data_IF_146801649789
#
_entry.id   IF_146801649789
#
_cell.length_a   1.000
_cell.length_b   1.000
_cell.length_c   1.000
_cell.angle_alpha   90.00
_cell.angle_beta   90.00
_cell.angle_gamma   90.00
#
_symmetry.space_group_name_H-M   'P 1'
#
loop_
_entity.id
_entity.type
_entity.pdbx_description
1 polymer ?
#
# COMPACT_ATOMS: atom_id res chain seq x y z
N UNK A 1 20.47 61.91 -33.65
CA UNK A 1 22.06 61.70 -33.15
C UNK A 1 21.87 60.62 -32.02
N UNK A 2 22.48 59.50 -32.01
CA UNK A 2 22.66 58.55 -31.18
C UNK A 2 23.93 58.97 -30.06
N UNK A 3 23.97 58.85 -29.23
CA UNK A 3 25.46 58.89 -28.17
C UNK A 3 25.38 57.51 -27.75
N UNK A 4 26.25 57.01 -28.15
CA UNK A 4 26.97 55.77 -27.79
C UNK A 4 27.92 55.99 -26.34
N UNK A 5 27.59 55.09 -25.36
CA UNK A 5 28.42 54.86 -24.40
C UNK A 5 28.56 53.63 -23.76
N UNK A 6 29.96 53.40 -24.27
CA UNK A 6 30.31 51.58 -23.95
C UNK A 6 30.82 51.66 -22.36
N UNK A 7 29.84 50.68 -22.02
CA UNK A 7 31.04 50.58 -20.68
C UNK A 7 31.20 49.03 -20.27
N UNK A 8 32.07 48.82 -20.62
CA UNK A 8 32.59 46.78 -19.69
C UNK A 8 32.64 46.49 -18.81
N UNK A 9 32.05 45.27 -18.49
CA UNK A 9 31.99 44.23 -17.56
C UNK A 9 32.38 43.00 -17.91
N UNK A 10 33.95 42.96 -17.88
CA UNK A 10 34.45 41.66 -17.83
C UNK A 10 33.92 40.84 -16.49
N UNK A 11 33.56 39.82 -16.53
CA UNK A 11 33.40 38.97 -15.89
C UNK A 11 33.61 37.61 -16.69
N UNK A 12 34.58 36.91 -16.24
CA UNK A 12 35.14 35.62 -16.85
C UNK A 12 35.46 34.60 -15.63
N UNK A 13 34.63 34.19 -15.19
CA UNK A 13 34.32 32.88 -14.42
C UNK A 13 35.09 31.69 -14.98
N UNK A 14 35.97 31.33 -14.71
CA UNK A 14 36.07 29.50 -14.54
C UNK A 14 37.08 29.21 -14.61
N UNK A 15 37.31 27.93 -14.02
CA UNK A 15 38.19 26.53 -13.63
C UNK A 15 38.01 26.40 -12.20
N UNK A 16 36.84 25.74 -12.24
CA UNK A 16 36.56 24.32 -11.24
C UNK A 16 35.97 23.25 -12.16
N UNK A 17 36.19 22.47 -12.20
CA UNK A 17 35.57 20.87 -12.86
C UNK A 17 34.19 20.53 -12.09
N UNK A 18 33.37 21.29 -11.91
CA UNK A 18 32.06 20.26 -11.34
C UNK A 18 31.09 19.28 -12.33
N UNK A 19 31.30 18.03 -12.13
CA UNK A 19 30.83 17.17 -13.10
C UNK A 19 29.40 17.49 -12.89
N UNK A 20 28.66 17.61 -13.90
CA UNK A 20 27.77 17.67 -14.37
C UNK A 20 27.19 16.64 -13.96
N UNK A 21 26.63 16.42 -12.97
CA UNK A 21 25.17 15.31 -12.64
C UNK A 21 24.12 16.14 -13.42
N UNK A 22 23.36 15.39 -14.42
CA UNK A 22 21.98 16.02 -14.95
C UNK A 22 21.18 15.33 -13.52
N UNK A 23 20.44 16.49 -13.40
CA UNK A 23 19.24 16.48 -12.16
C UNK A 23 18.13 16.24 -13.38
N UNK A 24 18.23 14.54 -13.18
CA UNK A 24 16.73 14.31 -13.63
C UNK A 24 15.42 14.85 -13.14
N UNK A 25 14.88 15.95 -13.58
CA UNK A 25 13.46 16.36 -13.57
C UNK A 25 12.40 15.93 -13.32
N UNK A 26 12.36 15.07 -12.51
CA UNK A 26 11.34 14.67 -12.11
C UNK A 26 9.61 15.30 -12.01
N UNK A 27 9.28 15.37 -13.22
CA UNK A 27 7.86 15.71 -13.44
C UNK A 27 7.29 15.59 -12.60
N UNK A 28 6.48 16.77 -11.80
CA UNK A 28 5.21 16.28 -10.99
C UNK A 28 4.16 15.66 -11.52
N UNK A 29 4.07 14.72 -12.04
CA UNK A 29 2.78 13.76 -12.26
C UNK A 29 2.22 13.62 -11.06
N UNK A 30 1.30 14.63 -10.82
CA UNK A 30 0.28 14.83 -10.14
C UNK A 30 -0.54 13.06 -9.53
N UNK A 31 -0.01 13.59 -8.21
CA UNK A 31 0.00 12.78 -7.20
C UNK A 31 -1.53 12.34 -6.96
N UNK A 32 -2.12 11.16 -7.60
CA UNK A 32 -3.74 11.07 -7.35
C UNK A 32 -3.74 9.75 -7.59
N UNK A 33 -2.89 8.91 -7.60
CA UNK A 33 -3.02 7.51 -8.11
C UNK A 33 -2.77 6.38 -6.89
N UNK A 34 -2.43 6.99 -5.44
CA UNK A 34 -2.20 6.26 -4.34
C UNK A 34 -2.93 6.43 -3.18
N UNK A 35 -4.45 7.04 -3.32
CA UNK A 35 -4.86 6.79 -1.90
C UNK A 35 -6.02 5.61 -2.02
N UNK A 36 -5.94 4.53 -1.40
CA UNK A 36 -7.04 3.65 -1.08
C UNK A 36 -8.44 3.97 -0.56
N UNK A 37 -9.14 3.93 -1.75
CA UNK A 37 -10.70 4.61 -2.27
C UNK A 37 -11.39 4.30 -0.73
N UNK A 38 -11.24 5.30 -0.41
CA UNK A 38 -12.79 5.52 0.50
C UNK A 38 -13.82 6.72 -0.46
N UNK A 39 -14.63 5.57 -0.77
CA UNK A 39 -16.10 6.08 -0.95
C UNK A 39 -17.13 5.50 -0.51
N UNK A 40 -17.19 6.16 0.23
CA UNK A 40 -18.65 6.04 0.71
C UNK A 40 -19.52 7.01 -0.09
N UNK A 41 -20.63 6.46 -0.51
CA UNK A 41 -21.82 6.94 -1.51
C UNK A 41 -22.19 7.74 -1.01
N UNK A 42 -22.29 8.66 -0.57
CA UNK A 42 -23.67 9.62 -0.04
C UNK A 42 -23.55 11.04 -0.70
N UNK A 43 -24.08 10.93 -1.56
CA UNK A 43 -23.94 12.12 -2.86
C UNK A 43 -25.62 12.71 -2.55
N UNK A 44 -25.63 13.35 -1.52
CA UNK A 44 -26.49 14.63 -0.85
C UNK A 44 -25.71 16.14 -1.24
N UNK A 45 -26.00 16.65 -1.84
CA UNK A 45 -26.41 18.23 -1.97
C UNK A 45 -25.42 18.94 -1.52
N UNK A 46 -24.53 19.49 -2.16
CA UNK A 46 -23.58 20.73 -2.11
C UNK A 46 -24.23 21.71 -2.39
N UNK A 47 -25.29 22.78 -1.81
CA UNK A 47 -25.57 23.81 -1.36
C UNK A 47 -24.70 24.05 -0.24
N UNK A 48 -23.91 25.25 -0.89
CA UNK A 48 -22.58 25.63 0.01
C UNK A 48 -23.13 26.90 1.06
N UNK A 49 -24.04 26.01 2.85
CA UNK A 49 -23.79 26.65 3.34
C UNK A 49 -22.49 26.19 4.59
N UNK A 50 -22.07 27.24 4.52
CA UNK A 50 -20.70 27.09 5.20
C UNK A 50 -21.14 26.89 6.79
N UNK A 51 -21.37 25.43 7.50
CA UNK A 51 -21.10 25.19 9.26
C UNK A 51 -21.00 26.13 9.75
N UNK A 52 -21.89 26.51 10.33
CA UNK A 52 -21.59 27.57 11.72
C UNK A 52 -20.66 26.69 12.57
N UNK A 53 -19.32 27.30 12.26
CA UNK A 53 -18.54 26.50 13.36
C UNK A 53 -17.07 26.29 12.93
N UNK A 54 -17.13 25.92 11.10
CA UNK A 54 -16.27 25.84 10.30
C UNK A 54 -14.82 27.11 10.27
N UNK A 55 -14.45 27.09 11.60
CA UNK A 55 -13.54 28.89 11.73
C UNK A 55 -12.27 28.04 12.18
N UNK A 56 -11.43 28.27 11.40
CA UNK A 56 -9.85 27.67 11.65
C UNK A 56 -9.63 28.79 13.53
N UNK A 57 -9.27 28.02 14.30
CA UNK A 57 -8.91 28.06 15.33
C UNK A 57 -7.15 28.47 15.50
N UNK A 58 -6.81 29.36 16.20
CA UNK A 58 -5.65 30.28 16.62
C UNK A 58 -5.13 29.75 17.88
N UNK A 59 -4.26 29.45 18.60
CA UNK A 59 -4.03 29.51 19.90
C UNK A 59 -3.21 28.57 20.24
N UNK A 60 -2.38 28.56 21.71
CA UNK A 60 -1.59 27.49 21.97
C UNK A 60 -2.33 26.45 22.39
N UNK A 61 -3.75 25.78 22.58
CA UNK A 61 -4.28 24.95 22.81
C UNK A 61 -4.92 24.39 21.06
N UNK A 62 -4.30 25.28 20.24
CA UNK A 62 -4.61 24.46 18.67
C UNK A 62 -3.73 24.20 17.91
N UNK A 63 -2.26 25.26 18.09
CA UNK A 63 -1.44 25.08 16.95
C UNK A 63 -0.19 23.87 18.31
N UNK A 64 0.96 23.46 17.19
CA UNK A 64 1.92 22.40 17.52
C UNK A 64 2.85 23.70 18.11
N UNK A 65 3.47 23.42 19.54
CA UNK A 65 4.51 24.09 20.09
C UNK A 65 5.98 23.62 18.51
N UNK A 66 6.60 24.38 17.84
CA UNK A 66 7.68 24.20 16.93
C UNK A 66 8.37 23.92 17.31
N UNK A 67 9.72 23.31 17.54
CA UNK A 67 10.45 22.83 18.28
C UNK A 67 11.85 23.53 17.55
N UNK A 68 12.87 24.44 17.95
CA UNK A 68 13.92 25.11 18.07
C UNK A 68 14.82 24.27 17.10
N UNK A 69 15.12 25.12 16.00
CA UNK A 69 16.03 24.22 14.97
C UNK A 69 17.49 23.93 16.21
N UNK A 70 17.65 22.06 16.20
CA UNK A 70 19.15 21.67 16.69
C UNK A 70 20.04 21.05 15.32
N UNK A 71 21.31 22.17 15.77
CA UNK A 71 22.21 21.87 14.33
C UNK A 71 22.83 20.24 15.02
N UNK A 72 22.22 19.62 15.31
CA UNK A 72 22.93 18.27 15.71
C UNK A 72 22.93 17.30 14.63
N UNK A 73 24.05 16.81 13.91
CA UNK A 73 24.32 16.23 13.11
C UNK A 73 24.06 14.32 13.70
N UNK A 74 23.68 14.65 14.88
CA UNK A 74 23.39 13.07 15.68
C UNK A 74 21.84 12.95 15.62
N UNK A 75 21.73 11.77 14.61
CA UNK A 75 19.99 11.30 14.39
C UNK A 75 19.53 11.21 16.22
N UNK A 76 18.41 12.15 16.50
CA UNK A 76 17.50 11.24 17.88
C UNK A 76 17.09 10.17 17.36
N UNK A 77 17.73 8.90 17.60
CA UNK A 77 16.96 7.63 17.81
C UNK A 77 15.93 7.91 18.32
N UNK A 78 14.97 7.51 17.94
CA UNK A 78 13.31 6.94 18.13
C UNK A 78 13.51 5.71 19.67
N UNK A 79 12.85 6.50 20.41
CA UNK A 79 12.72 5.15 21.84
C UNK A 79 12.61 3.68 21.10
N UNK A 80 11.81 3.57 20.54
CA UNK A 80 11.92 2.26 19.13
C UNK A 80 12.85 2.12 18.14
N UNK A 81 13.54 1.26 18.46
CA UNK A 81 14.22 1.13 17.16
C UNK A 81 13.24 0.47 16.23
N UNK A 82 13.50 1.00 14.81
CA UNK A 82 12.50 1.21 13.33
C UNK A 82 13.61 -0.48 13.08
N UNK A 83 12.86 -1.14 12.38
CA UNK A 83 13.04 -2.65 12.12
C UNK A 83 12.98 -2.76 10.41
N UNK A 84 14.28 -2.74 9.62
CA UNK A 84 14.67 -2.88 7.98
C UNK A 84 13.56 -3.93 8.06
N UNK A 85 12.32 -4.21 7.05
CA UNK A 85 12.10 -5.20 6.49
C UNK A 85 12.67 -5.83 4.95
N UNK A 86 12.66 -4.80 4.25
CA UNK A 86 13.29 -5.09 2.88
C UNK A 86 14.41 -4.16 2.29
N UNK A 87 15.36 -4.66 1.97
CA UNK A 87 16.12 -3.70 1.29
C UNK A 87 16.59 -4.13 -0.67
N UNK A 88 16.28 -3.00 -0.93
CA UNK A 88 15.67 -3.19 -3.03
C UNK A 88 16.89 -3.39 -3.48
N UNK A 89 18.15 -3.26 -3.13
CA UNK A 89 19.49 -3.10 -3.28
C UNK A 89 20.22 -4.49 -2.72
N UNK A 90 19.72 -5.28 -1.98
CA UNK A 90 20.01 -6.75 -1.76
C UNK A 90 20.61 -7.67 -2.73
N UNK A 91 19.53 -7.65 -3.87
CA UNK A 91 19.60 -8.87 -4.91
C UNK A 91 18.85 -8.07 -6.15
N UNK A 92 19.20 -8.36 -6.88
CA UNK A 92 18.92 -8.16 -8.68
C UNK A 92 17.41 -8.88 -8.19
N UNK A 93 16.38 -8.04 -9.17
CA UNK A 93 14.50 -8.66 -9.39
C UNK A 93 14.57 -9.62 -9.84
N UNK A 94 15.43 -10.09 -11.14
CA UNK A 94 15.34 -11.50 -12.11
C UNK A 94 15.84 -12.34 -11.11
N UNK A 95 16.60 -12.33 -9.75
CA UNK A 95 16.80 -13.80 -8.71
C UNK A 95 15.45 -13.98 -7.64
N UNK A 96 15.12 -12.37 -7.20
CA UNK A 96 14.20 -12.48 -6.20
C UNK A 96 12.47 -13.45 -7.42
N UNK A 97 12.34 -13.31 -8.50
CA UNK A 97 11.17 -13.50 -9.16
C UNK A 97 11.72 -15.09 -9.37
N UNK A 98 12.49 -15.52 -9.97
CA UNK A 98 12.93 -17.13 -9.95
C UNK A 98 12.43 -17.60 -8.26
N UNK A 99 13.25 -17.12 -7.39
CA UNK A 99 12.80 -17.62 -6.22
C UNK A 99 10.96 -17.39 -5.66
N UNK A 100 11.07 -16.69 -5.69
CA UNK A 100 9.46 -16.55 -5.74
C UNK A 100 8.51 -17.57 -6.89
N UNK A 101 9.14 -17.84 -7.88
CA UNK A 101 8.54 -18.79 -8.86
C UNK A 101 8.95 -20.34 -8.66
N UNK A 102 9.83 -20.30 -7.69
CA UNK A 102 10.07 -21.78 -7.12
C UNK A 102 9.55 -22.00 -6.07
N UNK A 103 9.53 -21.35 -4.76
CA UNK A 103 8.30 -21.20 -3.45
C UNK A 103 7.05 -21.39 -4.23
N UNK A 104 6.13 -20.57 -4.94
CA UNK A 104 5.04 -20.51 -5.71
C UNK A 104 4.63 -21.77 -6.26
N UNK A 105 5.29 -22.50 -7.56
CA UNK A 105 5.35 -24.06 -7.69
C UNK A 105 4.28 -25.17 -6.64
N UNK A 106 5.78 -24.77 -5.38
CA UNK A 106 5.73 -25.84 -4.68
C UNK A 106 3.97 -25.71 -3.78
N UNK A 107 3.93 -24.46 -3.21
CA UNK A 107 3.34 -24.22 -2.27
C UNK A 107 2.40 -23.52 -1.81
N UNK A 108 1.61 -22.50 -3.39
CA UNK A 108 0.83 -21.35 -3.25
C UNK A 108 1.14 -20.77 -1.96
N UNK A 109 2.30 -20.17 -1.60
CA UNK A 109 2.63 -19.67 -0.60
C UNK A 109 2.08 -18.21 -0.74
N UNK A 110 2.20 -17.32 0.41
CA UNK A 110 2.49 -15.88 0.41
C UNK A 110 3.54 -15.46 -0.10
N UNK A 111 3.37 -14.30 -1.18
CA UNK A 111 4.60 -13.95 -1.51
C UNK A 111 5.17 -13.00 -0.66
N UNK A 112 4.21 -12.40 0.40
CA UNK A 112 5.12 -11.86 1.27
C UNK A 112 5.92 -12.13 2.09
N UNK A 113 5.15 -13.73 2.63
CA UNK A 113 5.61 -14.46 3.78
C UNK A 113 7.25 -14.93 2.95
N UNK A 114 7.18 -14.95 1.51
CA UNK A 114 8.15 -15.76 1.33
C UNK A 114 9.14 -14.62 1.20
N UNK A 115 8.91 -13.57 0.90
CA UNK A 115 10.18 -11.91 0.58
C UNK A 115 10.25 -12.20 1.90
N UNK A 116 9.69 -12.05 3.19
CA UNK A 116 10.09 -11.93 4.49
C UNK A 116 11.16 -12.83 4.68
N UNK A 117 11.31 -14.01 4.10
CA UNK A 117 11.36 -15.21 4.62
C UNK A 117 13.25 -15.46 3.72
N UNK A 118 13.27 -14.42 2.26
CA UNK A 118 14.48 -14.46 2.02
C UNK A 118 14.89 -13.10 2.88
N UNK A 119 14.49 -12.27 3.33
CA UNK A 119 15.22 -11.48 3.89
C UNK A 119 15.82 -11.95 5.47
N UNK A 120 15.08 -12.49 5.90
CA UNK A 120 15.49 -13.38 7.38
C UNK A 120 16.58 -14.22 7.15
N UNK A 121 16.74 -14.88 5.47
CA UNK A 121 17.74 -15.49 5.23
C UNK A 121 18.97 -14.68 4.61
N UNK A 122 19.33 -13.35 4.91
CA UNK A 122 20.07 -12.55 4.66
C UNK A 122 19.97 -12.46 3.21
N UNK A 123 19.12 -12.78 1.99
CA UNK A 123 19.05 -12.74 0.78
C UNK A 123 19.82 -14.07 0.20
N UNK A 124 20.09 -15.05 0.52
CA UNK A 124 20.33 -16.07 0.57
C UNK A 124 19.51 -16.81 -0.33
N UNK A 125 19.16 -17.08 -1.39
CA UNK A 125 18.38 -18.10 -2.39
C UNK A 125 18.16 -19.32 -1.85
N UNK A 126 19.09 -20.33 -1.55
CA UNK A 126 19.23 -21.60 -0.84
C UNK A 126 18.77 -22.11 -0.15
N UNK A 127 19.35 -20.97 0.90
CA UNK A 127 18.77 -21.19 2.26
C UNK A 127 17.60 -21.00 2.53
N UNK A 128 16.94 -19.64 2.12
CA UNK A 128 15.53 -19.19 1.83
C UNK A 128 14.36 -20.76 1.29
N UNK A 129 14.87 -20.77 0.25
CA UNK A 129 14.45 -22.35 -0.24
C UNK A 129 14.51 -23.49 0.80
N UNK A 130 15.57 -23.44 1.29
CA UNK A 130 15.49 -24.95 1.95
C UNK A 130 14.67 -24.63 3.05
N UNK A 131 14.65 -23.73 3.78
CA UNK A 131 13.88 -23.47 5.33
C UNK A 131 12.63 -23.18 5.41
N UNK A 132 12.14 -22.56 3.64
CA UNK A 132 10.76 -22.48 3.21
C UNK A 132 10.15 -24.23 3.12
N UNK A 133 11.33 -25.19 2.62
CA UNK A 133 10.73 -26.69 2.24
C UNK A 133 10.31 -27.50 3.80
N UNK A 134 11.23 -26.79 4.94
CA UNK A 134 10.81 -27.53 5.98
C UNK A 134 10.05 -26.33 7.39
N UNK A 135 9.52 -25.26 6.41
CA UNK A 135 7.96 -25.09 7.00
C UNK A 135 6.69 -25.37 6.87
N UNK A 136 5.69 -25.90 7.71
CA UNK A 136 4.64 -26.48 7.52
C UNK A 136 3.96 -25.63 6.20
N UNK A 137 3.21 -26.23 5.61
CA UNK A 137 2.48 -25.31 4.70
C UNK A 137 1.55 -24.18 5.06
N UNK A 138 2.17 -22.60 5.48
CA UNK A 138 0.76 -22.04 6.21
C UNK A 138 0.30 -21.83 4.88
N UNK A 139 -0.95 -22.57 5.09
CA UNK A 139 -2.51 -22.36 4.59
C UNK A 139 -2.96 -20.96 4.64
N UNK A 140 -2.33 -19.67 3.31
CA UNK A 140 -3.20 -19.27 3.21
C UNK A 140 -4.78 -19.21 2.71
N UNK A 141 -5.39 -20.47 2.62
CA UNK A 141 -6.96 -20.50 2.50
C UNK A 141 -7.58 -20.33 4.13
N UNK A 142 -8.71 -19.57 3.67
CA UNK A 142 -9.75 -19.74 4.93
C UNK A 142 -9.89 -21.17 5.03
N UNK A 143 -8.95 -21.94 5.63
CA UNK A 143 -8.90 -22.70 6.96
C UNK A 143 -8.88 -22.24 8.39
N UNK A 144 -8.96 -21.24 8.32
CA UNK A 144 -8.86 -20.79 9.69
C UNK A 144 -10.41 -20.41 10.37
N UNK A 145 -11.24 -20.25 8.67
CA UNK A 145 -12.91 -20.09 8.74
C UNK A 145 -13.49 -21.61 8.19
N UNK A 146 -14.45 -22.17 9.12
CA UNK A 146 -15.41 -23.43 9.17
C UNK A 146 -16.67 -22.85 8.09
N UNK A 147 -17.09 -23.76 7.45
CA UNK A 147 -18.11 -23.47 6.56
C UNK A 147 -19.37 -22.68 7.43
N UNK A 148 -19.24 -23.15 8.80
CA UNK A 148 -20.29 -22.80 9.59
C UNK A 148 -20.46 -20.76 9.65
N UNK A 149 -19.23 -21.33 10.23
CA UNK A 149 -18.65 -19.52 9.96
C UNK A 149 -18.89 -18.42 8.77
N UNK A 150 -18.46 -19.03 7.76
CA UNK A 150 -18.76 -18.94 6.91
C UNK A 150 -20.40 -18.57 6.14
N UNK A 151 -20.89 -18.96 6.69
CA UNK A 151 -22.62 -19.19 6.39
C UNK A 151 -23.08 -18.34 7.20
N UNK A 152 -22.36 -18.35 8.86
CA UNK A 152 -22.79 -17.51 9.80
C UNK A 152 -22.47 -15.65 9.29
N UNK A 153 -21.58 -15.83 8.67
CA UNK A 153 -20.95 -14.35 7.81
C UNK A 153 -22.08 -13.82 7.05
N UNK A 154 -22.31 -14.46 5.66
CA UNK A 154 -23.11 -14.29 4.95
C UNK A 154 -24.12 -14.07 5.14
N UNK A 155 -25.39 -15.00 6.24
CA UNK A 155 -26.16 -14.18 7.12
C UNK A 155 -26.19 -13.14 7.70
N UNK A 156 -25.33 -13.09 8.68
CA UNK A 156 -25.11 -11.93 9.25
C UNK A 156 -24.83 -10.47 8.76
N UNK A 157 -24.10 -10.72 7.42
CA UNK A 157 -23.95 -9.24 5.86
C UNK A 157 -25.84 -9.29 5.68
N UNK A 158 -26.44 -10.02 5.39
CA UNK A 158 -27.40 -9.52 4.70
C UNK A 158 -28.07 -8.94 5.63
N UNK A 159 -28.23 -9.58 7.04
CA UNK A 159 -29.47 -8.90 7.94
C UNK A 159 -28.48 -7.28 8.75
N UNK A 160 -27.39 -7.18 8.87
CA UNK A 160 -26.93 -5.98 9.52
C UNK A 160 -25.80 -5.64 8.42
N UNK A 161 -25.55 -5.90 7.31
CA UNK A 161 -25.03 -4.84 6.64
C UNK A 161 -23.56 -4.95 6.81
N UNK A 162 -22.55 -3.96 6.74
CA UNK A 162 -21.54 -3.37 7.06
C UNK A 162 -20.99 -3.45 8.53
N UNK A 163 -21.92 -3.65 9.69
CA UNK A 163 -22.46 -3.36 10.61
C UNK A 163 -21.58 -4.51 11.17
N UNK A 164 -19.95 -4.78 11.01
CA UNK A 164 -19.20 -5.51 11.50
C UNK A 164 -19.18 -6.10 13.36
N UNK A 165 -19.62 -5.33 14.11
CA UNK A 165 -19.74 -5.54 15.31
C UNK A 165 -21.07 -6.38 15.84
N UNK A 166 -21.88 -6.24 15.07
CA UNK A 166 -23.54 -7.13 15.09
C UNK A 166 -23.26 -8.52 14.54
N UNK A 167 -22.23 -8.61 13.17
CA UNK A 167 -22.00 -9.83 13.06
C UNK A 167 -20.96 -10.28 13.73
N UNK A 168 -19.92 -9.96 14.39
CA UNK A 168 -18.79 -10.49 15.41
C UNK A 168 -19.55 -11.05 16.72
N UNK A 169 -20.89 -10.78 17.20
CA UNK A 169 -21.57 -11.02 18.34
C UNK A 169 -22.21 -12.12 17.88
N UNK A 170 -22.55 -12.73 16.40
CA UNK A 170 -22.74 -13.65 16.22
C UNK A 170 -21.39 -15.15 15.54
N UNK A 171 -20.67 -14.65 15.23
CA UNK A 171 -19.69 -14.86 15.15
C UNK A 171 -18.29 -15.14 16.27
N UNK A 172 -18.82 -15.39 17.37
CA UNK A 172 -17.74 -15.17 18.79
C UNK A 172 -16.35 -15.84 18.64
N UNK A 173 -16.12 -16.58 17.94
CA UNK A 173 -15.12 -17.44 17.66
C UNK A 173 -14.27 -16.48 16.77
N UNK A 174 -14.65 -15.50 16.68
CA UNK A 174 -13.64 -14.58 15.79
C UNK A 174 -13.37 -13.23 16.46
N UNK A 175 -12.83 -12.49 16.15
CA UNK A 175 -12.41 -10.67 16.37
C UNK A 175 -13.47 -9.96 15.16
N UNK A 176 -13.34 -8.80 15.89
CA UNK A 176 -14.04 -7.96 14.75
C UNK A 176 -12.96 -7.36 13.63
N UNK A 177 -11.38 -7.62 13.82
CA UNK A 177 -10.80 -7.11 12.88
C UNK A 177 -10.57 -8.71 11.86
N UNK A 178 -10.93 -9.94 12.54
CA UNK A 178 -10.59 -11.06 11.63
C UNK A 178 -11.97 -11.10 10.79
N UNK A 179 -13.20 -10.55 11.52
CA UNK A 179 -14.45 -10.24 10.63
C UNK A 179 -14.75 -9.31 9.04
N UNK A 180 -13.56 -8.09 9.69
CA UNK A 180 -13.42 -7.35 8.50
C UNK A 180 -12.22 -7.44 7.45
N UNK A 181 -11.14 -8.57 8.22
CA UNK A 181 -10.42 -9.27 7.11
C UNK A 181 -11.11 -10.14 5.97
N UNK A 182 -11.95 -10.65 6.81
CA UNK A 182 -12.61 -11.52 6.38
C UNK A 182 -13.26 -11.11 4.80
N UNK A 183 -14.20 -10.05 5.47
CA UNK A 183 -14.92 -9.06 4.24
C UNK A 183 -14.42 -8.78 2.86
N UNK A 184 -12.90 -7.95 3.32
CA UNK A 184 -12.51 -7.84 1.93
C UNK A 184 -11.98 -8.88 1.04
N UNK A 185 -11.61 -9.54 1.82
CA UNK A 185 -11.32 -11.29 1.29
C UNK A 185 -12.25 -12.00 0.37
N UNK A 186 -13.68 -11.84 0.67
CA UNK A 186 -14.97 -12.20 0.38
C UNK A 186 -15.32 -11.54 -0.77
N UNK A 187 -15.38 -9.85 -0.51
CA UNK A 187 -15.60 -9.40 -1.71
C UNK A 187 -14.76 -9.38 -2.84
N UNK A 188 -13.25 -9.35 -2.40
CA UNK A 188 -12.64 -9.19 -3.73
C UNK A 188 -12.95 -10.35 -4.32
N UNK A 189 -13.18 -12.41 -3.57
CA UNK A 189 -13.40 -13.24 -4.74
C UNK A 189 -14.55 -12.81 -5.70
N UNK A 190 -15.35 -12.26 -5.06
CA UNK A 190 -17.14 -11.91 -5.82
C UNK A 190 -17.00 -11.51 -6.77
N UNK A 191 -15.96 -10.08 -6.81
CA UNK A 191 -15.29 -9.62 -8.05
C UNK A 191 -15.07 -10.10 -9.25
N UNK A 192 -13.96 -11.03 -8.29
CA UNK A 192 -13.13 -11.74 -9.69
C UNK A 192 -14.11 -12.76 -10.29
N UNK A 193 -15.27 -13.67 -9.47
CA UNK A 193 -16.06 -14.43 -10.47
C UNK A 193 -17.28 -13.58 -10.86
N UNK A 194 -17.23 -12.41 -10.81
CA UNK A 194 -17.89 -11.34 -12.16
C UNK A 194 -17.80 -11.53 -12.93
N UNK A 195 -16.23 -11.29 -13.59
CA UNK A 195 -15.50 -11.44 -14.61
C UNK A 195 -15.68 -12.80 -15.81
N UNK A 196 -15.93 -13.74 -15.17
CA UNK A 196 -15.79 -15.22 -15.56
C UNK A 196 -17.14 -15.53 -16.48
N UNK A 197 -18.16 -14.58 -16.38
CA UNK A 197 -19.49 -15.50 -16.57
C UNK A 197 -19.67 -14.71 -18.15
N UNK A 198 -18.83 -13.97 -19.07
CA UNK A 198 -19.20 -12.98 -20.23
C UNK A 198 -18.86 -14.22 -21.25
N UNK A 199 -18.72 -15.30 -21.21
CA UNK A 199 -18.30 -15.98 -22.81
C UNK A 199 -19.45 -17.11 -22.88
N UNK A 200 -20.98 -17.21 -22.90
CA UNK A 200 -21.63 -18.37 -23.67
C UNK A 200 -21.84 -17.24 -24.84
N UNK A 201 -21.58 -17.28 -25.96
CA UNK A 201 -21.52 -17.16 -27.81
C UNK A 201 -22.76 -18.24 -27.94
N UNK A 202 -23.82 -18.14 -27.80
CA UNK A 202 -24.40 -19.55 -28.22
C UNK A 202 -24.94 -18.97 -30.27
N UNK A 203 -24.47 -19.13 -30.93
CA UNK A 203 -24.65 -19.28 -32.47
C UNK A 203 -25.64 -19.32 -32.70
N UNK A 204 -26.13 -17.65 -33.06
CA UNK A 204 -27.69 -17.88 -33.62
C UNK A 204 -27.79 -18.41 -34.95
N UNK A 205 -28.23 -20.12 -35.45
CA UNK A 205 -28.85 -20.12 -36.29
C UNK A 205 -29.62 -19.70 -37.20
N UNK A 206 -29.38 -18.29 -38.74
CA UNK A 206 -30.71 -17.88 -39.08
C UNK A 206 -31.02 -18.96 -39.60
N UNK A 207 -32.24 -19.34 -39.58
CA UNK A 207 -33.12 -19.74 -40.60
C UNK A 207 -33.57 -18.56 -41.47
#
# INVERSE_FOLDING_TARGET
>A
MAMIWTKQKSETENAETAHHVSLVRIEEKSCKQFLPFFIDDDEEDAGSSRKKGSEIRVGNEYQCQVPDFIESDVPKRSSSPDTLLWNPKALPENVVDYYLRTVGYRNAVDEEKALWLLHQCEYNVDEAVRRHNFMPPVSRSNSSWSDCERNCFERGYRIYGKNFTSIQKMIRSKSAEDIIEYYYLWKNKRLKKSTMNGNSCVPKEKQ
#
